data_IF_548940923269
#
_entry.id   IF_548940923269
#
_cell.length_a   1.000
_cell.length_b   1.000
_cell.length_c   1.000
_cell.angle_alpha   90.00
_cell.angle_beta   90.00
_cell.angle_gamma   90.00
#
_symmetry.space_group_name_H-M   'P 1'
#
loop_
_entity.id
_entity.type
_entity.pdbx_description
1 polymer ?
#
# COMPACT_ATOMS: atom_id res chain seq x y z
N UNK A 1 41.20 -33.65 -2.04
CA UNK A 1 41.46 -31.89 -2.02
C UNK A 1 40.41 -31.28 -2.91
N UNK A 2 40.15 -30.04 -2.47
CA UNK A 2 38.72 -29.22 -2.97
C UNK A 2 38.64 -29.60 -3.93
N UNK A 3 37.14 -29.29 -4.54
CA UNK A 3 36.39 -29.03 -5.72
C UNK A 3 35.24 -27.97 -5.11
N UNK A 4 35.86 -26.81 -5.90
CA UNK A 4 35.61 -25.39 -5.67
C UNK A 4 34.14 -25.31 -6.61
N UNK A 5 33.14 -24.69 -5.39
CA UNK A 5 31.83 -24.86 -5.75
C UNK A 5 32.13 -23.24 -6.35
N UNK A 6 31.57 -22.98 -7.70
CA UNK A 6 31.32 -21.56 -8.29
C UNK A 6 30.10 -21.01 -7.56
N UNK A 7 29.72 -20.17 -6.72
CA UNK A 7 28.85 -19.56 -6.72
C UNK A 7 28.49 -18.51 -7.72
N UNK A 8 27.64 -19.13 -8.30
CA UNK A 8 26.87 -18.17 -9.66
C UNK A 8 26.39 -17.28 -9.30
N UNK A 9 26.33 -16.24 -8.55
CA UNK A 9 25.90 -14.95 -7.91
C UNK A 9 24.89 -14.36 -8.99
N UNK A 10 23.33 -14.96 -9.19
CA UNK A 10 22.94 -14.70 -9.84
C UNK A 10 21.96 -13.41 -8.78
N UNK A 11 23.02 -11.91 -9.33
CA UNK A 11 22.41 -10.93 -8.83
C UNK A 11 20.83 -10.69 -9.19
N UNK A 12 19.48 -11.08 -8.94
CA UNK A 12 19.06 -10.47 -9.32
C UNK A 12 17.78 -9.61 -8.17
N UNK A 13 18.21 -8.47 -7.90
CA UNK A 13 17.65 -7.92 -7.40
C UNK A 13 15.83 -8.36 -7.23
N UNK A 14 15.65 -8.80 -6.32
CA UNK A 14 14.54 -8.98 -6.32
C UNK A 14 13.68 -8.46 -5.48
N UNK A 15 12.76 -7.38 -6.67
CA UNK A 15 12.03 -6.20 -6.22
C UNK A 15 10.80 -6.93 -6.08
N UNK A 16 11.39 -7.79 -4.78
CA UNK A 16 9.45 -8.24 -4.17
C UNK A 16 9.04 -6.80 -3.49
N UNK A 17 8.40 -5.97 -3.98
CA UNK A 17 7.00 -5.19 -4.38
C UNK A 17 6.19 -6.24 -3.04
N UNK A 18 6.52 -5.49 -1.77
CA UNK A 18 5.84 -5.74 -0.29
C UNK A 18 4.47 -5.72 -0.80
N UNK A 19 3.89 -6.48 -1.76
CA UNK A 19 2.58 -6.78 -1.90
C UNK A 19 1.98 -8.34 -0.74
N UNK A 20 2.87 -7.24 0.19
CA UNK A 20 1.88 -8.28 1.40
C UNK A 20 0.35 -8.00 1.59
N UNK A 21 -0.44 -8.93 0.82
CA UNK A 21 -1.91 -7.97 0.55
C UNK A 21 -2.80 -8.57 2.25
N UNK A 22 -2.17 -7.68 2.82
CA UNK A 22 -2.93 -7.45 4.58
C UNK A 22 -3.87 -6.69 4.55
N UNK A 23 -5.29 -7.29 3.66
CA UNK A 23 -6.14 -7.03 3.41
C UNK A 23 -6.95 -5.60 3.94
N UNK A 24 -6.35 -5.53 5.34
CA UNK A 24 -7.21 -4.52 6.47
C UNK A 24 -5.66 -3.47 6.50
N UNK A 25 -4.43 -3.43 6.30
CA UNK A 25 -3.83 -2.78 7.07
C UNK A 25 -3.06 -1.73 5.51
N UNK A 26 -3.67 -1.90 4.47
CA UNK A 26 -3.95 -0.73 3.28
C UNK A 26 -5.13 0.39 3.79
N UNK A 27 -6.19 -0.25 3.87
CA UNK A 27 -7.11 0.98 4.54
C UNK A 27 -6.63 1.90 5.65
N UNK A 28 -6.13 1.42 6.65
CA UNK A 28 -5.64 1.86 8.11
C UNK A 28 -4.66 2.34 7.74
N UNK A 29 -3.41 2.09 6.29
CA UNK A 29 -2.69 3.30 6.16
C UNK A 29 -2.78 4.09 5.64
N UNK A 30 -4.29 4.45 4.94
CA UNK A 30 -5.03 5.82 4.09
C UNK A 30 -5.65 6.61 5.24
N UNK A 31 -6.09 5.80 6.28
CA UNK A 31 -7.00 6.51 7.07
C UNK A 31 -5.78 7.28 8.28
N UNK A 32 -4.81 6.74 8.80
CA UNK A 32 -3.94 7.17 9.24
C UNK A 32 -3.19 8.31 8.69
N UNK A 33 -3.16 8.24 7.24
CA UNK A 33 -2.54 8.66 6.36
C UNK A 33 -3.36 10.59 6.36
N UNK A 34 -4.61 10.44 6.02
CA UNK A 34 -5.98 10.94 6.69
C UNK A 34 -5.66 11.92 7.26
N UNK A 35 -5.82 11.18 8.70
CA UNK A 35 -5.65 12.10 9.87
C UNK A 35 -4.11 12.91 10.20
N UNK A 36 -3.20 12.28 9.53
CA UNK A 36 -2.03 13.19 9.31
C UNK A 36 -2.29 14.44 8.37
N UNK A 37 -3.26 14.16 7.37
CA UNK A 37 -3.35 15.21 6.35
C UNK A 37 -4.50 16.08 6.56
N UNK A 38 -4.95 15.74 7.50
CA UNK A 38 -5.90 16.59 8.59
C UNK A 38 -5.33 17.94 9.37
N UNK A 39 -4.56 17.01 10.04
CA UNK A 39 -3.77 17.75 11.09
C UNK A 39 -2.56 18.69 10.51
N UNK A 40 -2.15 18.42 9.19
CA UNK A 40 -0.99 19.52 8.31
C UNK A 40 -2.10 20.99 7.76
N UNK A 41 -3.61 20.38 7.77
CA UNK A 41 -4.61 21.55 6.81
C UNK A 41 -4.01 20.94 5.55
N UNK A 42 -4.01 19.80 5.07
CA UNK A 42 -3.45 19.40 3.44
C UNK A 42 -4.87 19.02 3.04
N UNK A 43 -5.92 19.86 2.59
CA UNK A 43 -6.96 19.92 2.09
C UNK A 43 -6.92 18.89 0.86
N UNK A 44 -6.08 18.71 -0.08
CA UNK A 44 -6.16 18.74 -0.77
C UNK A 44 -5.72 16.88 -0.96
N UNK A 45 -4.53 16.23 -0.51
CA UNK A 45 -4.02 15.49 0.02
C UNK A 45 -5.25 14.40 0.91
N UNK A 46 -6.19 15.52 1.84
CA UNK A 46 -7.05 14.44 2.73
C UNK A 46 -8.44 14.30 1.28
N UNK A 47 -8.56 14.94 0.57
CA UNK A 47 -9.65 14.54 -0.22
C UNK A 47 -9.51 13.47 -1.35
N UNK A 48 -8.11 13.52 -1.40
CA UNK A 48 -7.54 12.77 -2.55
C UNK A 48 -7.81 10.76 -1.69
N UNK A 49 -7.15 11.28 -0.74
CA UNK A 49 -7.10 10.02 0.19
C UNK A 49 -8.60 9.14 1.15
N UNK A 50 -9.43 10.69 1.56
CA UNK A 50 -11.24 10.29 1.08
C UNK A 50 -11.40 9.13 0.01
N UNK A 51 -11.00 9.40 -1.37
CA UNK A 51 -11.58 8.90 -2.03
C UNK A 51 -11.01 7.58 -2.18
N UNK A 52 -9.35 7.14 -2.28
CA UNK A 52 -8.70 5.82 -2.31
C UNK A 52 -9.23 5.41 -1.00
N UNK A 53 -9.83 5.73 0.38
CA UNK A 53 -10.54 5.12 1.67
C UNK A 53 -11.66 4.38 1.10
N UNK A 54 -12.66 5.25 0.46
CA UNK A 54 -13.87 5.00 0.03
C UNK A 54 -13.97 3.93 -0.91
N UNK A 55 -13.12 3.83 -2.16
CA UNK A 55 -12.33 2.96 -2.88
C UNK A 55 -12.29 1.79 -2.81
N UNK A 56 -11.52 1.41 -1.07
CA UNK A 56 -11.08 0.22 -1.26
C UNK A 56 -11.89 -0.39 0.29
N UNK A 57 -12.10 0.52 0.87
CA UNK A 57 -13.32 0.04 1.85
C UNK A 57 -14.79 -0.15 1.69
N UNK A 58 -15.17 0.38 0.71
CA UNK A 58 -16.60 0.61 0.35
C UNK A 58 -16.47 0.79 -1.42
N UNK A 59 -16.99 -0.54 -1.96
CA UNK A 59 -17.70 -0.77 -3.03
C UNK A 59 -19.04 -1.20 -2.27
N UNK A 60 -19.52 -0.10 -1.55
CA UNK A 60 -21.09 0.63 -0.80
C UNK A 60 -21.75 1.37 -2.10
N UNK A 61 -21.90 0.60 -3.24
CA UNK A 61 -22.89 1.22 -4.17
C UNK A 61 -24.07 0.95 -3.64
N UNK A 62 -24.73 1.77 -3.07
CA UNK A 62 -26.31 1.80 -3.14
C UNK A 62 -26.46 3.13 -3.28
N UNK A 63 -26.29 3.86 -4.43
CA UNK A 63 -27.03 5.24 -4.83
C UNK A 63 -28.82 4.31 -5.24
N UNK A 64 -29.71 4.36 -4.44
CA UNK A 64 -31.08 3.78 -4.53
C UNK A 64 -31.55 3.73 -5.70
N UNK A 65 -31.86 3.10 -5.69
CA UNK A 65 -33.52 3.25 -7.11
C UNK A 65 -34.51 3.16 -6.53
#
# INVERSE_FOLDING_TARGET
MASQISYKGNKNPIKKKLSFFEGGHQLEKLEFALAVAQTQGDLEKARSLRKKIVELGGNVEEPGT
#
